data_IF_009806022727
#
_entry.id   IF_009806022727
#
_cell.length_a   1.000
_cell.length_b   1.000
_cell.length_c   1.000
_cell.angle_alpha   90.00
_cell.angle_beta   90.00
_cell.angle_gamma   90.00
#
_symmetry.space_group_name_H-M   'P 1'
#
loop_
_entity.id
_entity.type
_entity.pdbx_description
1 polymer ?
#
# COMPACT_ATOMS: atom_id res chain seq x y z
N UNK A 1 -8.27 9.55 7.57
CA UNK A 1 -7.49 10.34 6.49
C UNK A 1 -7.58 10.78 5.96
N UNK A 2 -7.25 12.42 5.15
CA UNK A 2 -7.10 12.92 3.70
C UNK A 2 -6.23 11.67 2.76
N UNK A 3 -6.60 11.65 1.39
CA UNK A 3 -5.90 11.00 0.58
C UNK A 3 -5.85 11.98 -0.32
N UNK A 4 -4.29 12.00 -0.48
CA UNK A 4 -3.65 13.05 -2.07
C UNK A 4 -4.53 12.54 -3.19
N UNK A 5 -5.08 13.12 -4.50
CA UNK A 5 -5.44 12.90 -5.39
C UNK A 5 -3.67 11.56 -6.03
N UNK A 6 -2.86 12.52 -6.23
CA UNK A 6 -1.67 11.80 -6.48
C UNK A 6 -1.49 10.12 -6.22
N UNK A 7 -2.35 10.06 -5.26
CA UNK A 7 -2.00 8.27 -4.10
C UNK A 7 -3.58 7.66 -4.30
N UNK A 8 -4.62 7.94 -5.31
CA UNK A 8 -5.76 7.34 -5.63
C UNK A 8 -5.98 6.12 -5.75
N UNK A 9 -4.87 5.25 -6.16
CA UNK A 9 -4.65 3.95 -6.64
C UNK A 9 -4.50 3.07 -5.04
N UNK A 10 -4.04 3.54 -4.02
CA UNK A 10 -4.19 3.19 -2.90
C UNK A 10 -5.48 3.04 -1.72
N UNK A 11 -6.66 3.42 -3.04
CA UNK A 11 -8.03 3.15 -2.33
C UNK A 11 -8.90 2.11 -3.01
N UNK A 12 -9.80 1.79 -2.10
CA UNK A 12 -10.67 0.85 -2.59
C UNK A 12 -11.29 1.56 -2.15
N UNK A 13 -12.56 1.67 -2.86
CA UNK A 13 -14.16 1.94 -2.16
C UNK A 13 -15.40 0.80 -2.57
N UNK A 14 -15.55 0.57 -1.78
CA UNK A 14 -16.81 -0.64 -1.65
C UNK A 14 -17.83 0.32 -1.13
N UNK A 15 -18.76 0.79 -2.54
CA UNK A 15 -20.12 1.19 -2.25
C UNK A 15 -20.92 0.79 -2.89
N UNK A 16 -22.51 1.10 -2.60
CA UNK A 16 -23.59 0.59 -3.65
C UNK A 16 -23.29 1.46 -5.11
N UNK A 17 -23.15 0.94 -5.93
CA UNK A 17 -22.66 1.93 -7.16
C UNK A 17 -24.41 2.16 -7.53
N UNK A 18 -25.35 1.57 -7.31
CA UNK A 18 -26.87 1.86 -7.30
C UNK A 18 -27.78 2.65 -6.68
N UNK A 19 -27.08 3.00 -5.83
CA UNK A 19 -27.74 4.00 -4.56
C UNK A 19 -27.96 5.39 -5.40
N UNK A 20 -29.22 6.11 -4.93
CA UNK A 20 -29.49 7.37 -5.81
C UNK A 20 -28.20 7.84 -5.01
N UNK A 21 -27.52 9.25 -5.53
CA UNK A 21 -26.78 10.26 -4.90
C UNK A 21 -27.70 10.90 -4.03
N UNK A 22 -27.73 11.65 -3.16
CA UNK A 22 -28.39 12.51 -2.58
C UNK A 22 -28.12 14.18 -2.82
N UNK A 23 -29.34 14.68 -2.83
CA UNK A 23 -28.76 16.41 -3.60
C UNK A 23 -27.85 16.70 -2.97
N UNK A 24 -27.23 16.59 -1.48
CA UNK A 24 -26.78 17.04 -0.83
C UNK A 24 -24.61 16.76 -0.95
N UNK A 25 -24.77 15.88 -1.83
CA UNK A 25 -23.72 15.00 -2.43
C UNK A 25 -23.54 13.57 -1.74
N UNK A 26 -22.37 12.75 -2.26
CA UNK A 26 -22.47 11.40 -2.07
C UNK A 26 -22.31 11.10 -0.64
N UNK A 27 -22.81 10.01 0.36
CA UNK A 27 -22.67 9.71 1.44
C UNK A 27 -21.26 9.57 2.13
N UNK A 28 -20.66 10.25 3.10
CA UNK A 28 -19.79 9.38 3.88
C UNK A 28 -19.04 8.38 3.93
N UNK A 29 -17.92 8.36 3.40
CA UNK A 29 -17.84 6.47 4.04
C UNK A 29 -16.73 6.22 4.81
N UNK A 30 -16.85 5.40 5.68
CA UNK A 30 -16.09 5.38 6.79
C UNK A 30 -14.38 4.52 5.90
N UNK A 31 -13.43 4.55 6.80
CA UNK A 31 -12.16 4.66 6.58
C UNK A 31 -11.49 3.95 7.04
N UNK A 32 -11.05 2.38 6.34
CA UNK A 32 -10.26 1.87 6.82
C UNK A 32 -8.81 1.67 6.53
N UNK A 33 -7.75 1.95 7.51
CA UNK A 33 -6.48 2.51 6.98
C UNK A 33 -5.54 1.29 7.22
N UNK A 34 -5.19 1.23 6.56
CA UNK A 34 -3.85 -0.09 6.61
C UNK A 34 -2.51 -0.09 6.52
N UNK A 35 -1.68 0.28 7.51
CA UNK A 35 -0.40 0.42 7.47
C UNK A 35 -0.06 -0.51 7.28
N UNK A 36 1.27 -0.45 6.33
CA UNK A 36 2.02 -2.43 6.08
C UNK A 36 3.23 -1.72 5.83
N UNK A 37 3.95 -2.77 5.66
CA UNK A 37 5.67 -2.94 5.27
C UNK A 37 5.61 -4.08 4.21
N UNK A 38 6.23 -3.89 3.24
CA UNK A 38 6.69 -5.17 2.31
C UNK A 38 7.63 -5.89 2.66
N UNK A 39 8.49 -5.54 3.40
CA UNK A 39 9.29 -6.48 4.36
C UNK A 39 9.09 -7.07 6.12
N UNK A 40 7.99 -6.57 6.01
CA UNK A 40 7.33 -7.57 7.30
C UNK A 40 6.39 -8.82 7.09
N UNK A 41 6.72 -9.93 7.78
CA UNK A 41 6.16 -11.00 7.41
C UNK A 41 4.36 -11.07 8.12
N UNK A 42 4.37 -9.73 8.65
CA UNK A 42 3.03 -9.92 9.70
C UNK A 42 1.94 -8.77 8.70
N UNK A 43 2.78 -7.97 7.95
CA UNK A 43 2.13 -7.41 6.97
C UNK A 43 1.52 -7.85 5.91
N UNK A 44 2.71 -9.08 5.23
CA UNK A 44 2.55 -10.37 3.92
C UNK A 44 0.73 -10.39 4.44
N UNK A 45 1.00 -11.39 5.87
CA UNK A 45 -0.04 -12.33 6.15
C UNK A 45 -1.53 -11.47 6.39
N UNK A 46 -1.68 -10.53 6.77
CA UNK A 46 -2.88 -9.05 6.48
C UNK A 46 -3.00 -9.35 5.40
N UNK A 47 -2.23 -8.55 4.63
CA UNK A 47 -2.64 -8.17 3.31
C UNK A 47 -3.37 -9.21 2.14
N UNK A 48 -2.40 -10.82 2.55
CA UNK A 48 -2.82 -11.89 1.73
C UNK A 48 -4.47 -12.15 2.27
N UNK A 49 -5.02 -12.16 3.63
CA UNK A 49 -6.15 -12.38 3.78
C UNK A 49 -7.03 -11.14 3.52
N UNK A 50 -6.59 -10.00 3.32
CA UNK A 50 -7.43 -9.13 2.64
C UNK A 50 -7.71 -9.17 1.21
N UNK A 51 -6.39 -9.49 0.53
CA UNK A 51 -6.50 -9.31 -1.13
C UNK A 51 -7.09 -10.75 -1.43
N UNK A 52 -7.00 -11.45 -0.86
CA UNK A 52 -7.34 -12.90 -1.87
C UNK A 52 -8.45 -13.61 -0.96
N UNK A 53 -9.01 -12.87 -0.03
CA UNK A 53 -10.44 -13.30 0.90
C UNK A 53 -11.26 -12.67 1.08
N UNK A 54 -11.34 -11.11 1.77
CA UNK A 54 -11.97 -10.32 2.02
C UNK A 54 -12.70 -9.29 0.72
N UNK A 55 -11.67 -8.96 -0.07
CA UNK A 55 -11.70 -7.93 -1.02
C UNK A 55 -13.01 -8.96 -1.68
N UNK A 56 -13.00 -10.24 -2.14
CA UNK A 56 -13.23 -10.75 -3.02
C UNK A 56 -14.86 -11.25 -2.18
N UNK A 57 -14.87 -11.33 -0.46
CA UNK A 57 -16.20 -12.00 0.02
C UNK A 57 -16.74 -10.47 0.36
N UNK A 58 -16.72 -9.12 -0.08
CA UNK A 58 -17.13 -8.10 -0.14
C UNK A 58 -17.72 -7.77 -1.08
N UNK A 59 -16.92 -8.08 -2.46
CA UNK A 59 -17.57 -7.86 -3.97
C UNK A 59 -18.37 -9.06 -4.52
N UNK A 60 -18.52 -9.73 -4.04
CA UNK A 60 -19.12 -10.86 -4.27
C UNK A 60 -20.54 -11.10 -3.95
N UNK A 61 -21.35 -10.39 -3.34
CA UNK A 61 -22.58 -10.34 -2.99
C UNK A 61 -23.62 -9.35 -3.47
N UNK A 62 -24.66 -8.95 -4.16
CA UNK A 62 -25.37 -7.59 -4.76
C UNK A 62 -25.93 -7.98 -2.71
N UNK A 63 -25.69 -6.20 -2.65
CA UNK A 63 -26.09 -5.85 -1.33
C UNK A 63 -24.63 -6.31 -0.31
N UNK A 64 -23.58 -5.90 -0.18
CA UNK A 64 -22.34 -5.29 0.65
C UNK A 64 -22.86 -5.76 2.07
N UNK A 65 -22.16 -6.45 2.55
CA UNK A 65 -22.56 -7.25 4.05
C UNK A 65 -22.82 -5.69 4.97
N UNK A 66 -22.61 -4.47 4.46
CA UNK A 66 -22.37 -3.19 4.78
C UNK A 66 -23.58 -2.41 4.85
N UNK A 67 -23.55 -1.18 6.08
CA UNK A 67 -24.79 -0.72 5.91
C UNK A 67 -24.61 0.80 5.66
N UNK A 68 -23.59 1.31 5.34
CA UNK A 68 -22.47 2.38 4.80
C UNK A 68 -21.69 2.11 3.81
N UNK A 69 -21.38 3.33 3.15
CA UNK A 69 -19.96 2.75 2.23
C UNK A 69 -18.33 2.67 3.26
N UNK A 70 -17.58 1.90 2.46
CA UNK A 70 -16.26 1.82 2.63
C UNK A 70 -15.16 1.96 2.11
N UNK A 71 -14.46 2.44 2.17
CA UNK A 71 -13.34 2.69 1.59
C UNK A 71 -12.08 1.73 2.65
N UNK A 72 -11.22 1.64 1.69
CA UNK A 72 -9.83 0.57 2.64
C UNK A 72 -8.62 1.56 1.73
N UNK A 73 -7.96 1.68 2.61
CA UNK A 73 -6.73 2.47 1.83
C UNK A 73 -5.57 1.57 2.61
N UNK A 74 -4.63 1.15 1.18
CA UNK A 74 -3.41 1.00 1.94
C UNK A 74 -2.74 2.48 2.25
N UNK A 75 -1.83 2.09 3.57
CA UNK A 75 -0.77 2.95 4.14
C UNK A 75 0.54 2.27 3.80
N UNK A 76 1.45 3.11 3.21
CA UNK A 76 3.33 2.95 3.41
C UNK A 76 3.27 2.70 4.59
N UNK A 77 3.87 1.76 5.28
CA UNK A 77 4.79 1.78 6.54
C UNK A 77 5.85 1.44 6.83
N UNK A 78 7.04 2.15 6.30
CA UNK A 78 8.43 1.95 6.18
C UNK A 78 8.86 1.67 7.07
N UNK A 79 9.63 0.57 7.62
CA UNK A 79 10.45 0.26 8.90
C UNK A 79 11.83 0.54 9.11
N UNK A 80 12.58 1.44 9.47
CA UNK A 80 14.04 1.49 9.24
C UNK A 80 15.10 0.59 9.85
N UNK A 81 14.62 -0.31 10.54
CA UNK A 81 15.15 -1.91 11.03
C UNK A 81 15.03 -2.83 9.39
N UNK A 82 14.28 -2.95 8.50
CA UNK A 82 14.12 -3.38 7.13
C UNK A 82 14.88 -2.85 6.14
N UNK A 83 16.17 -2.57 5.52
CA UNK A 83 16.96 -1.91 5.00
C UNK A 83 16.33 -1.59 3.78
N UNK A 84 15.80 -2.82 3.27
CA UNK A 84 15.30 -2.87 2.01
C UNK A 84 13.73 -2.17 1.74
N UNK A 85 13.09 -2.28 2.94
CA UNK A 85 11.92 -1.45 2.96
C UNK A 85 11.65 -0.14 2.29
N UNK A 86 12.77 0.52 2.28
CA UNK A 86 12.32 1.91 1.47
C UNK A 86 12.47 1.65 0.27
N UNK A 87 13.06 0.91 -0.50
CA UNK A 87 13.52 0.68 -1.70
C UNK A 87 12.01 -0.19 -2.18
N UNK A 88 11.69 -1.18 -1.47
CA UNK A 88 10.12 -1.95 -2.13
C UNK A 88 8.80 -0.62 -2.20
N UNK A 89 9.17 -0.20 -0.89
CA UNK A 89 7.94 1.11 -1.34
C UNK A 89 8.40 2.31 -2.36
N UNK A 90 9.77 2.43 -2.23
CA UNK A 90 9.93 3.49 -3.63
C UNK A 90 9.55 2.32 -5.13
N UNK A 91 9.41 1.52 -5.32
CA UNK A 91 8.74 0.60 -6.36
C UNK A 91 7.36 0.45 -6.41
N UNK A 92 6.64 0.54 -4.94
CA UNK A 92 5.41 0.59 -5.10
C UNK A 92 4.75 1.67 -5.76
N UNK A 93 5.46 2.97 -5.42
CA UNK A 93 5.32 4.38 -5.34
C UNK A 93 5.54 4.64 -6.72
N UNK A 94 6.13 4.01 -7.58
CA UNK A 94 6.71 4.12 -8.69
C UNK A 94 5.63 4.13 -9.87
N UNK A 95 5.08 2.50 -9.87
CA UNK A 95 3.75 1.70 -10.02
C UNK A 95 2.97 2.91 -9.90
N UNK A 96 2.62 3.13 -8.57
CA UNK A 96 1.45 4.20 -8.27
C UNK A 96 0.91 5.34 -9.46
N UNK A 97 2.24 5.38 -9.79
CA UNK A 97 2.53 6.70 -10.93
C UNK A 97 2.28 6.48 -12.18
N UNK A 98 2.69 5.38 -12.66
CA UNK A 98 2.96 4.99 -13.39
C UNK A 98 1.46 4.20 -13.88
N UNK A 99 1.02 3.49 -13.30
CA UNK A 99 -0.44 2.52 -13.16
C UNK A 99 -1.18 2.58 -12.01
N UNK A 100 -1.82 3.78 -11.43
CA UNK A 100 -2.63 3.53 -9.99
C UNK A 100 -3.90 2.66 -9.92
N UNK A 101 -3.96 2.10 -11.02
CA UNK A 101 -5.26 1.14 -11.14
C UNK A 101 -4.57 0.09 -10.79
N UNK A 102 -3.70 -0.56 -11.32
CA UNK A 102 -2.49 -1.45 -11.21
C UNK A 102 -1.53 -1.21 -9.37
N UNK A 103 -2.16 -0.65 -8.83
CA UNK A 103 -1.15 -0.57 -7.65
C UNK A 103 -1.39 -2.01 -6.53
N UNK A 104 -2.37 -2.21 -6.49
CA UNK A 104 -3.11 -3.68 -5.43
C UNK A 104 -2.50 -5.02 -6.11
N UNK A 105 -2.21 -4.92 -7.24
CA UNK A 105 -1.99 -6.00 -8.03
C UNK A 105 -0.29 -6.82 -7.93
N UNK A 106 0.40 -5.16 -8.32
CA UNK A 106 1.38 -5.23 -7.53
C UNK A 106 1.90 -5.14 -6.43
N UNK A 107 1.72 -4.98 -5.58
CA UNK A 107 1.39 -4.83 -3.83
C UNK A 107 1.58 -6.47 -3.38
N UNK A 108 0.53 -7.26 -3.92
CA UNK A 108 0.15 -8.59 -4.35
C UNK A 108 1.30 -9.81 -4.75
N UNK A 109 2.03 -9.22 -5.41
CA UNK A 109 3.29 -9.60 -6.31
C UNK A 109 4.44 -9.45 -5.29
N UNK A 110 4.96 -8.13 -4.77
CA UNK A 110 5.82 -8.08 -3.96
C UNK A 110 5.66 -8.52 -2.93
N UNK A 111 4.46 -8.63 -1.76
CA UNK A 111 4.70 -9.96 -0.85
C UNK A 111 4.94 -10.73 -0.89
N UNK A 112 4.24 -11.48 -2.50
CA UNK A 112 4.59 -12.56 -2.74
C UNK A 112 5.72 -13.21 -2.99
N UNK A 113 6.75 -12.48 -3.51
CA UNK A 113 7.99 -12.38 -3.63
C UNK A 113 8.57 -12.06 -2.10
N UNK A 114 8.24 -11.40 -1.22
CA UNK A 114 8.82 -10.72 -0.02
C UNK A 114 10.41 -11.48 0.17
N UNK A 115 10.38 -12.40 0.54
CA UNK A 115 11.44 -13.27 1.13
C UNK A 115 12.75 -13.06 0.16
N UNK A 116 12.91 -12.16 -1.00
CA UNK A 116 13.91 -12.57 -1.37
C UNK A 116 14.40 -10.85 -1.20
N UNK A 117 13.56 -9.67 -0.49
CA UNK A 117 14.35 -8.37 -0.36
C UNK A 117 14.44 -9.06 1.41
N UNK A 118 14.31 -9.78 1.78
CA UNK A 118 14.95 -9.97 3.75
C UNK A 118 16.60 -9.60 3.45
N UNK A 119 17.00 -8.84 4.71
CA UNK A 119 18.08 -8.90 4.91
C UNK A 119 19.02 -9.76 4.35
N UNK A 120 18.99 -10.87 4.63
CA UNK A 120 20.02 -11.94 4.36
C UNK A 120 20.22 -12.45 2.69
N UNK A 121 19.35 -12.29 1.96
CA UNK A 121 19.03 -12.27 0.45
C UNK A 121 19.46 -10.99 -0.12
N UNK A 122 19.95 -10.09 0.53
CA UNK A 122 20.19 -8.87 -0.31
C UNK A 122 21.80 -7.91 0.12
N UNK A 123 21.79 -8.78 1.25
CA UNK A 123 23.43 -8.16 2.00
C UNK A 123 24.07 -7.34 0.95
N UNK A 124 24.90 -8.25 0.03
CA UNK A 124 25.52 -8.06 -1.35
C UNK A 124 25.22 -7.44 -2.28
N UNK A 125 23.76 -6.96 -2.38
CA UNK A 125 23.25 -6.39 -3.23
C UNK A 125 22.94 -4.96 -3.46
N UNK A 126 23.83 -4.19 -4.61
CA UNK A 126 23.95 -2.66 -4.86
C UNK A 126 22.47 -2.43 -4.88
N UNK A 127 22.22 -1.09 -4.57
CA UNK A 127 20.44 -0.71 -4.61
C UNK A 127 20.23 -0.73 -5.73
N UNK A 128 20.79 -0.37 -6.89
CA UNK A 128 20.34 -0.07 -8.21
C UNK A 128 20.21 -1.29 -8.93
N UNK A 129 20.48 -2.12 -8.35
CA UNK A 129 20.26 -3.88 -9.06
C UNK A 129 19.34 -4.51 -8.12
N UNK A 130 18.65 -4.25 -6.83
CA UNK A 130 17.30 -4.51 -6.49
C UNK A 130 16.26 -3.71 -7.02
N UNK A 131 16.55 -2.29 -7.56
CA UNK A 131 16.00 -1.88 -8.27
C UNK A 131 15.62 -2.13 -9.63
N UNK A 132 16.22 -2.96 -10.64
CA UNK A 132 16.10 -3.21 -11.39
C UNK A 132 15.16 -4.97 -11.24
N UNK A 133 15.59 -5.69 -10.22
CA UNK A 133 14.58 -6.30 -10.23
C UNK A 133 12.98 -6.23 -9.48
N UNK A 134 13.20 -4.94 -8.58
CA UNK A 134 11.88 -4.75 -8.21
C UNK A 134 10.82 -4.08 -9.59
N UNK A 135 11.54 -3.46 -10.73
CA UNK A 135 11.01 -3.05 -12.06
C UNK A 135 10.20 -4.13 -12.49
N UNK A 136 11.28 -5.16 -12.42
CA UNK A 136 10.72 -6.37 -13.49
C UNK A 136 9.39 -7.17 -12.53
N UNK A 137 9.15 -7.00 -11.57
CA UNK A 137 8.36 -7.55 -10.61
C UNK A 137 6.94 -6.82 -11.00
N UNK A 138 7.09 -5.16 -11.31
CA UNK A 138 6.17 -4.27 -11.58
C UNK A 138 5.79 -4.51 -13.21
N UNK A 139 6.67 -4.95 -13.92
CA UNK A 139 6.41 -5.49 -15.43
C UNK A 139 5.54 -6.13 -15.44
N UNK A 140 6.27 -7.54 -14.98
CA UNK A 140 5.53 -9.06 -14.71
C UNK A 140 4.16 -8.87 -14.10
N UNK A 141 3.58 -8.10 -12.99
CA UNK A 141 2.27 -7.70 -12.05
C UNK A 141 1.43 -6.85 -12.40
N UNK A 142 2.07 -5.47 -12.68
CA UNK A 142 1.21 -4.44 -13.34
C UNK A 142 1.20 -4.79 -14.15
N UNK A 143 2.20 -4.72 -15.24
CA UNK A 143 1.64 -4.65 -16.69
C UNK A 143 2.11 -3.14 -16.95
N UNK A 144 3.51 -2.48 -16.49
CA UNK A 144 4.45 -0.95 -17.00
C UNK A 144 5.70 -1.57 -17.45
N UNK A 145 6.00 -0.56 -17.97
CA UNK A 145 7.31 -0.65 -18.75
C UNK A 145 8.08 -0.86 -17.69
N UNK A 146 9.06 -2.01 -17.60
CA UNK A 146 10.34 -2.05 -16.74
C UNK A 146 11.28 -0.78 -16.70
N UNK A 147 11.75 -0.49 -18.03
CA UNK A 147 12.54 0.77 -18.32
C UNK A 147 12.04 2.23 -17.58
N UNK A 148 10.99 2.62 -17.99
CA UNK A 148 10.68 3.17 -16.89
C UNK A 148 9.60 3.47 -15.65
N UNK A 149 9.48 1.55 -15.18
CA UNK A 149 9.85 1.93 -13.65
C UNK A 149 11.15 1.87 -13.19
N UNK A 150 12.13 1.43 -13.32
CA UNK A 150 13.48 1.74 -13.30
C UNK A 150 14.19 3.21 -13.49
N UNK A 151 13.74 3.68 -14.05
CA UNK A 151 14.29 5.33 -14.61
C UNK A 151 13.47 6.03 -13.41
N UNK A 152 12.47 5.75 -12.94
CA UNK A 152 11.61 6.82 -11.65
C UNK A 152 12.82 5.78 -10.29
N UNK A 153 13.18 5.20 -10.25
CA UNK A 153 13.86 4.56 -9.25
C UNK A 153 15.19 4.57 -8.96
N UNK A 154 15.91 4.26 -10.21
CA UNK A 154 17.55 4.79 -10.40
C UNK A 154 18.05 5.88 -9.45
N UNK A 155 19.37 5.57 -9.07
CA UNK A 155 19.95 6.41 -8.32
C UNK A 155 21.23 7.00 -8.76
N UNK A 156 21.83 7.95 -9.50
CA UNK A 156 22.87 8.45 -10.20
C UNK A 156 24.31 7.91 -9.32
N UNK A 157 25.03 7.49 -10.16
CA UNK A 157 25.92 6.92 -8.91
C UNK A 157 27.22 8.73 -9.44
N UNK A 158 26.80 9.73 -9.77
CA UNK A 158 27.40 11.04 -9.17
C UNK A 158 26.34 12.07 -8.81
N UNK A 159 27.02 13.21 -8.18
CA UNK A 159 26.89 14.52 -8.05
C UNK A 159 25.54 14.57 -8.67
N UNK A 160 24.76 15.67 -8.29
CA UNK A 160 23.95 16.34 -8.68
C UNK A 160 24.36 17.65 -9.38
N UNK A 161 23.81 18.74 -10.75
CA UNK A 161 24.58 19.70 -11.00
C UNK A 161 25.13 20.92 -9.91
N UNK A 162 23.95 20.58 -8.39
CA UNK A 162 24.18 22.06 -7.56
C UNK A 162 25.00 21.03 -6.60
N UNK A 163 26.23 20.04 -6.40
CA UNK A 163 26.98 19.29 -5.60
C UNK A 163 26.25 18.63 -5.10
N UNK A 164 24.55 18.59 -4.69
CA UNK A 164 24.60 17.22 -3.78
C UNK A 164 24.62 15.78 -4.30
N UNK A 165 24.84 15.00 -2.93
CA UNK A 165 25.28 13.78 -2.87
C UNK A 165 24.09 12.74 -2.54
N UNK A 166 22.95 13.51 -1.75
CA UNK A 166 21.75 13.41 -1.07
C UNK A 166 20.07 13.18 -2.06
N UNK A 167 20.72 12.85 -3.24
CA UNK A 167 19.43 12.98 -4.46
C UNK A 167 17.92 12.17 -4.09
N UNK A 168 18.46 11.13 -4.39
CA UNK A 168 17.72 10.45 -4.10
C UNK A 168 17.02 9.94 -5.76
N UNK A 169 15.85 9.43 -5.67
CA UNK A 169 15.04 8.92 -7.16
C UNK A 169 13.94 10.10 -7.26
N UNK A 170 13.30 9.90 -8.28
CA UNK A 170 11.89 10.53 -8.57
C UNK A 170 10.50 10.03 -7.85
N UNK A 171 10.96 9.49 -7.08
CA UNK A 171 9.47 9.14 -6.21
C UNK A 171 9.72 9.35 -4.61
N UNK A 172 11.11 9.68 -4.59
CA UNK A 172 11.56 10.31 -3.12
C UNK A 172 10.97 11.04 -2.40
N UNK A 173 9.95 12.53 -3.31
CA UNK A 173 9.17 13.00 -2.21
C UNK A 173 8.05 12.93 -2.21
N UNK A 174 7.20 11.91 -2.87
CA UNK A 174 6.39 11.19 -2.33
C UNK A 174 6.49 9.83 -1.73
N UNK A 175 7.28 9.22 -1.19
CA UNK A 175 7.72 8.69 0.01
C UNK A 175 8.13 9.39 1.11
N UNK A 176 8.87 10.82 0.79
CA UNK A 176 8.89 11.67 2.44
C UNK A 176 7.47 11.76 2.45
N UNK A 177 6.24 12.22 1.83
CA UNK A 177 4.80 12.67 2.30
C UNK A 177 4.22 11.01 2.79
N UNK A 178 4.34 10.27 2.20
CA UNK A 178 3.06 8.72 2.59
C UNK A 178 3.84 8.53 4.14
N UNK A 179 5.52 8.98 4.14
CA UNK A 179 6.14 8.72 5.75
C UNK A 179 5.08 10.30 6.79
N UNK A 180 5.23 11.04 6.80
CA UNK A 180 5.21 12.01 6.83
C UNK A 180 3.32 11.68 7.30
N UNK A 181 2.54 11.79 6.42
CA UNK A 181 1.14 10.95 7.03
C UNK A 181 1.24 9.69 7.74
N UNK A 182 2.20 8.62 7.96
CA UNK A 182 1.98 7.46 8.78
C UNK A 182 2.64 8.36 10.21
N UNK A 183 3.63 9.23 10.09
CA UNK A 183 4.11 10.01 11.60
C UNK A 183 2.32 10.79 12.18
N UNK A 184 2.69 11.21 11.59
CA UNK A 184 0.99 12.53 11.67
C UNK A 184 0.10 11.80 12.87
N UNK A 185 0.03 10.25 13.06
CA UNK A 185 -1.04 9.57 13.54
C UNK A 185 -0.24 8.40 14.14
N UNK A 186 0.83 8.74 14.77
CA UNK A 186 1.93 8.20 15.35
C UNK A 186 1.87 6.54 15.36
N UNK A 187 2.10 6.13 13.49
CA UNK A 187 1.99 4.35 13.43
C UNK A 187 3.76 4.19 13.73
N UNK A 188 4.06 3.02 14.73
CA UNK A 188 5.15 2.81 15.40
C UNK A 188 5.67 0.95 14.17
N UNK A 189 4.78 0.36 14.47
CA UNK A 189 4.62 -0.91 14.13
C UNK A 189 4.20 -1.32 13.02
N UNK A 190 3.92 -2.44 11.94
CA UNK A 190 3.62 -2.67 10.60
C UNK A 190 3.07 -4.51 11.13
N UNK A 191 1.92 -4.58 11.01
CA UNK A 191 0.94 -4.01 10.46
C UNK A 191 0.07 -3.11 11.46
N UNK A 192 -0.59 -1.61 11.28
CA UNK A 192 -1.25 -0.91 12.22
C UNK A 192 -2.96 -0.74 11.65
N UNK A 193 -3.65 -0.99 12.22
CA UNK A 193 -4.84 -0.89 11.54
C UNK A 193 -5.91 0.51 11.59
N UNK A 194 -6.27 1.67 10.99
CA UNK A 194 -7.26 2.24 11.83
C UNK A 194 -8.48 2.49 11.06
N UNK A 195 -9.59 2.56 11.90
CA UNK A 195 -10.87 2.51 11.28
C UNK A 195 -11.17 4.40 11.78
N UNK A 196 -11.79 5.17 10.94
CA UNK A 196 -12.27 6.58 10.68
C UNK A 196 -11.23 7.01 11.45
N UNK A 197 -9.47 7.35 11.66
CA UNK A 197 -8.79 7.99 12.03
C UNK A 197 -8.46 7.43 13.02
N UNK A 198 -9.16 6.31 13.64
CA UNK A 198 -8.26 5.62 15.59
C UNK A 198 -7.64 4.28 15.20
N UNK A 199 -6.80 4.31 15.95
CA UNK A 199 -6.26 2.71 15.58
C UNK A 199 -7.32 1.73 16.47
N UNK A 200 -7.43 0.50 15.94
CA UNK A 200 -8.07 -0.52 16.05
C UNK A 200 -7.10 -1.73 16.81
N UNK A 201 -6.34 -2.11 17.43
CA UNK A 201 -5.83 -3.06 18.21
C UNK A 201 -5.92 -4.02 18.34
N UNK A 202 -7.54 -4.42 18.28
CA UNK A 202 -7.95 -5.74 18.48
C UNK A 202 -7.81 -6.63 16.76
N UNK A 203 -7.60 -5.75 15.85
CA UNK A 203 -7.57 -6.41 14.13
C UNK A 203 -5.86 -6.82 14.56
N UNK A 204 -5.76 -8.11 14.44
CA UNK A 204 -4.85 -8.74 14.19
C UNK A 204 -4.07 -9.07 12.67
N UNK A 205 -2.85 -9.29 12.08
CA UNK A 205 -2.41 -9.76 11.25
C UNK A 205 -2.87 -11.29 11.03
N UNK A 206 -3.37 -12.29 11.91
CA UNK A 206 -3.67 -13.33 12.29
C UNK A 206 -5.27 -13.39 11.87
N UNK A 207 -6.37 -12.59 11.89
CA UNK A 207 -7.39 -12.81 11.56
C UNK A 207 -8.26 -13.31 10.30
N UNK A 208 -8.98 -14.23 10.77
CA UNK A 208 -9.56 -15.30 9.38
C UNK A 208 -10.49 -14.19 8.61
N UNK A 209 -11.04 -14.53 7.66
CA UNK A 209 -11.57 -13.53 6.65
C UNK A 209 -13.39 -13.38 7.53
N UNK A 210 -13.82 -14.58 8.17
CA UNK A 210 -14.74 -14.52 8.57
C UNK A 210 -14.97 -13.28 9.97
N UNK A 211 -13.95 -13.30 10.87
CA UNK A 211 -13.85 -12.35 12.19
C UNK A 211 -13.69 -11.09 11.51
N UNK A 212 -12.73 -10.84 9.98
CA UNK A 212 -12.68 -9.08 9.57
C UNK A 212 -14.45 -9.04 9.07
N UNK A 213 -15.25 -9.65 8.35
CA UNK A 213 -16.39 -9.53 7.97
C UNK A 213 -17.61 -9.46 9.35
N UNK A 214 -17.55 -10.53 10.01
CA UNK A 214 -18.24 -10.00 11.57
C UNK A 214 -17.85 -8.62 11.85
N UNK A 215 -16.64 -8.30 12.25
CA UNK A 215 -16.30 -6.86 12.52
C UNK A 215 -16.93 -5.89 11.80
N UNK A 216 -16.33 -6.00 10.45
CA UNK A 216 -16.92 -4.50 9.55
C UNK A 216 -18.70 -4.79 9.66
N UNK A 217 -19.57 -5.90 9.67
CA UNK A 217 -20.67 -5.50 9.45
C UNK A 217 -21.53 -4.99 11.07
N UNK A 218 -20.43 -4.92 12.42
CA UNK A 218 -20.69 -4.28 13.07
C UNK A 218 -20.10 -2.63 13.15
N UNK A 219 -19.13 -2.11 12.41
CA UNK A 219 -18.75 -1.14 12.74
C UNK A 219 -18.90 -0.52 11.78
N UNK A 220 -19.47 -0.55 10.53
CA UNK A 220 -19.47 0.02 9.03
C UNK A 220 -21.05 0.11 9.33
N UNK A 221 -21.60 1.19 9.98
CA UNK A 221 -23.11 1.04 10.04
C UNK A 221 -23.47 2.55 9.76
#
# INVERSE_FOLDING_TARGET
MALPPKFKGHRILLADTNAPTPASGPEPAHTLEIYLDYVCPYSAKLFNTLHTQLLPALTARPGAPLQAPLQILFRHQIQPWHPTSTLTHEAGLAVLRLAPTRFYDFSAALFKAQRDFFDVNVVNEPRNATYRRLAKIAAESAGVDEDEVYKLLAVPDVPAEDGSLNVGNAVTNDLKTVIKMARLVGIHVSPTVLFDGLVVNEISSGWTVEQWVEWLKKNVV
#
